data_IF_061655909852
#
_entry.id   IF_061655909852
#
_cell.length_a   1.000
_cell.length_b   1.000
_cell.length_c   1.000
_cell.angle_alpha   90.00
_cell.angle_beta   90.00
_cell.angle_gamma   90.00
#
_symmetry.space_group_name_H-M   'P 1'
#
loop_
_entity.id
_entity.type
_entity.pdbx_description
1 polymer ?
#
# COMPACT_ATOMS: atom_id res chain seq x y z
N UNK A 1 15.99 -24.54 12.15
CA UNK A 1 14.81 -25.19 12.11
C UNK A 1 14.22 -24.84 13.38
N UNK A 2 12.96 -24.17 13.24
CA UNK A 2 12.12 -23.97 14.35
C UNK A 2 11.50 -24.92 15.11
N UNK A 3 11.64 -25.54 16.21
CA UNK A 3 10.81 -26.41 16.97
C UNK A 3 9.82 -25.88 17.77
N UNK A 4 8.56 -26.03 17.60
CA UNK A 4 7.33 -25.59 18.75
C UNK A 4 7.48 -26.56 20.21
N UNK A 5 7.36 -25.49 21.54
CA UNK A 5 7.31 -26.31 22.92
C UNK A 5 6.03 -25.34 23.25
N UNK A 6 5.23 -26.47 23.96
CA UNK A 6 4.23 -25.34 24.87
C UNK A 6 4.82 -25.72 26.23
N UNK A 7 4.65 -25.25 26.91
CA UNK A 7 4.27 -25.52 28.57
C UNK A 7 3.37 -25.25 29.54
N UNK A 8 2.95 -26.20 29.98
CA UNK A 8 1.71 -25.63 31.40
C UNK A 8 2.29 -25.29 32.52
N UNK A 9 2.76 -24.35 32.95
CA UNK A 9 2.47 -24.13 34.69
C UNK A 9 2.99 -22.49 35.43
N UNK A 10 3.00 -22.61 36.32
CA UNK A 10 2.43 -20.91 36.76
C UNK A 10 3.74 -20.17 37.10
N UNK A 11 4.93 -21.63 37.36
CA UNK A 11 5.96 -20.55 37.64
C UNK A 11 7.07 -20.17 36.96
N UNK A 12 6.55 -20.46 35.59
CA UNK A 12 7.88 -20.55 34.44
C UNK A 12 8.79 -18.59 34.40
N UNK A 13 7.68 -17.86 34.53
CA UNK A 13 7.79 -16.63 34.39
C UNK A 13 8.67 -16.23 35.72
N UNK A 14 8.84 -16.65 36.91
CA UNK A 14 9.09 -16.36 38.00
C UNK A 14 10.65 -16.41 38.51
N UNK A 15 11.01 -17.35 37.92
CA UNK A 15 12.65 -18.17 38.06
C UNK A 15 13.57 -17.79 36.96
N UNK A 16 13.36 -17.35 36.09
CA UNK A 16 14.29 -17.14 34.55
C UNK A 16 14.87 -18.71 34.24
N UNK A 17 13.68 -19.42 34.46
CA UNK A 17 14.00 -20.89 34.00
C UNK A 17 14.00 -21.64 32.60
N UNK A 18 14.73 -20.88 31.61
CA UNK A 18 15.13 -21.37 30.67
C UNK A 18 16.52 -21.65 30.63
N UNK A 19 17.02 -22.18 31.63
CA UNK A 19 18.30 -22.47 32.54
C UNK A 19 18.37 -24.06 32.66
N UNK A 20 16.87 -24.13 32.81
CA UNK A 20 16.23 -25.41 33.21
C UNK A 20 15.88 -26.40 32.28
N UNK A 21 15.79 -26.45 31.19
CA UNK A 21 15.85 -26.52 29.94
C UNK A 21 16.93 -27.25 29.40
N UNK A 22 17.10 -28.45 29.02
CA UNK A 22 18.07 -28.83 27.70
C UNK A 22 17.75 -29.92 27.45
N UNK A 23 18.44 -29.67 25.44
CA UNK A 23 18.18 -31.19 24.70
C UNK A 23 19.00 -31.66 24.73
N UNK A 24 18.95 -33.13 24.73
CA UNK A 24 20.26 -34.53 24.60
C UNK A 24 19.95 -35.14 23.29
N UNK A 25 21.09 -35.36 22.68
CA UNK A 25 21.00 -35.42 21.67
C UNK A 25 22.49 -36.49 21.31
N UNK A 26 22.59 -37.80 20.82
CA UNK A 26 23.84 -38.71 20.81
C UNK A 26 24.80 -38.25 22.15
N UNK A 27 24.65 -38.04 22.97
CA UNK A 27 25.53 -37.61 23.86
C UNK A 27 26.14 -36.24 24.27
N UNK A 28 25.45 -35.35 23.51
CA UNK A 28 25.79 -33.77 23.62
C UNK A 28 24.45 -33.22 24.23
N UNK A 29 24.76 -32.22 24.93
CA UNK A 29 23.79 -31.64 25.98
C UNK A 29 23.86 -30.42 25.91
N UNK A 30 22.76 -30.03 24.79
CA UNK A 30 22.29 -28.52 24.35
C UNK A 30 21.74 -27.92 25.60
N UNK A 31 22.27 -26.90 26.67
CA UNK A 31 21.54 -25.78 26.97
C UNK A 31 20.38 -24.64 26.48
N UNK A 32 19.10 -24.56 26.78
CA UNK A 32 18.48 -23.14 25.80
C UNK A 32 18.60 -22.17 26.90
N UNK A 33 18.72 -21.16 25.88
CA UNK A 33 19.43 -19.98 26.51
C UNK A 33 18.38 -18.91 26.41
N UNK A 34 18.12 -17.76 26.94
CA UNK A 34 17.20 -16.79 27.06
C UNK A 34 17.11 -15.76 25.11
N UNK A 35 18.73 -16.53 25.03
CA UNK A 35 19.30 -15.78 23.73
C UNK A 35 18.64 -16.41 22.47
N UNK A 36 18.19 -17.34 22.95
CA UNK A 36 17.32 -18.58 21.66
C UNK A 36 15.87 -18.39 21.93
N UNK A 37 15.22 -18.33 22.93
CA UNK A 37 14.14 -18.01 23.39
C UNK A 37 13.31 -16.74 22.33
N UNK A 38 12.04 -17.20 22.17
CA UNK A 38 11.04 -16.57 21.14
C UNK A 38 9.88 -16.82 21.72
N UNK A 39 9.43 -15.86 22.08
CA UNK A 39 7.62 -16.67 22.79
C UNK A 39 6.54 -15.62 21.42
N UNK A 40 5.73 -16.94 21.73
CA UNK A 40 4.23 -16.34 20.94
C UNK A 40 3.33 -16.41 21.87
N UNK A 41 2.69 -15.07 21.86
CA UNK A 41 1.32 -15.15 23.07
C UNK A 41 0.11 -16.23 23.08
N UNK A 42 -0.25 -16.21 21.49
CA UNK A 42 -0.59 -17.06 21.15
C UNK A 42 -0.72 -18.25 19.83
N UNK A 43 -1.18 -18.92 20.00
CA UNK A 43 -1.42 -20.03 18.32
C UNK A 43 -2.65 -20.15 17.89
N UNK A 44 -2.66 -19.53 17.05
CA UNK A 44 -3.84 -19.59 15.89
C UNK A 44 -4.02 -21.19 15.08
N UNK A 45 -4.23 -22.27 15.71
CA UNK A 45 -4.32 -23.34 14.89
C UNK A 45 -5.83 -23.26 15.43
N UNK A 46 -6.48 -23.82 14.52
CA UNK A 46 -7.95 -24.71 14.50
C UNK A 46 -7.74 -26.12 15.60
N UNK A 47 -8.05 -26.80 16.44
CA UNK A 47 -7.85 -27.50 16.97
C UNK A 47 -6.56 -27.53 17.94
N UNK A 48 -6.00 -26.47 18.29
CA UNK A 48 -5.23 -26.82 19.32
C UNK A 48 -5.73 -26.73 20.40
N UNK A 49 -5.05 -26.77 21.47
CA UNK A 49 -5.63 -26.53 23.40
C UNK A 49 -5.05 -24.90 23.74
N UNK A 50 -6.10 -24.41 24.36
CA UNK A 50 -5.99 -23.39 24.73
C UNK A 50 -4.48 -23.36 25.51
N UNK A 51 -3.71 -22.95 25.22
CA UNK A 51 -2.29 -22.35 26.13
C UNK A 51 -1.81 -21.26 26.70
N UNK A 52 -1.12 -20.92 27.83
CA UNK A 52 -1.04 -19.83 28.34
C UNK A 52 0.79 -19.06 27.44
N UNK A 53 1.07 -19.85 27.49
CA UNK A 53 2.46 -19.60 26.69
C UNK A 53 2.80 -20.57 25.18
N UNK A 54 3.17 -20.25 24.43
CA UNK A 54 4.07 -21.12 23.12
C UNK A 54 5.43 -20.29 23.05
N UNK A 55 6.14 -20.91 23.64
CA UNK A 55 7.67 -20.74 23.27
C UNK A 55 8.39 -21.38 22.02
N UNK A 56 9.62 -20.95 21.14
CA UNK A 56 10.16 -21.42 20.22
C UNK A 56 11.27 -21.26 20.52
N UNK A 57 12.30 -22.29 20.31
CA UNK A 57 13.85 -21.55 20.18
C UNK A 57 14.55 -21.93 19.35
N UNK A 58 15.22 -21.02 18.69
CA UNK A 58 16.25 -20.87 17.85
C UNK A 58 18.07 -21.29 17.67
N UNK A 59 17.72 -22.88 17.22
CA UNK A 59 19.29 -23.61 17.56
C UNK A 59 20.39 -22.90 16.41
N UNK A 60 20.89 -22.25 16.94
CA UNK A 60 22.08 -21.75 15.96
C UNK A 60 23.06 -22.68 15.18
N UNK A 61 23.36 -22.93 14.45
CA UNK A 61 23.82 -23.87 13.64
C UNK A 61 24.82 -24.54 13.49
N UNK A 62 26.03 -23.60 14.20
CA UNK A 62 26.99 -24.54 14.84
C UNK A 62 26.77 -25.62 16.36
N UNK A 63 25.53 -25.52 16.87
CA UNK A 63 25.43 -26.77 17.97
C UNK A 63 25.07 -28.01 17.05
N UNK A 64 25.24 -28.06 15.43
CA UNK A 64 25.45 -29.84 14.77
C UNK A 64 24.06 -30.66 14.76
N UNK A 65 22.85 -29.72 16.23
CA UNK A 65 21.86 -30.88 16.39
C UNK A 65 21.07 -31.35 14.61
N UNK A 66 20.61 -32.76 14.93
CA UNK A 66 19.78 -33.34 13.84
C UNK A 66 18.52 -33.54 14.67
N UNK A 67 17.27 -32.80 13.99
CA UNK A 67 15.95 -32.95 13.92
C UNK A 67 15.53 -34.72 13.73
N UNK A 68 16.12 -35.41 12.54
CA UNK A 68 15.84 -36.11 12.38
C UNK A 68 16.16 -37.44 12.82
N UNK A 69 17.14 -37.36 13.78
CA UNK A 69 17.35 -38.33 14.82
C UNK A 69 16.78 -38.04 15.90
N UNK A 70 16.33 -39.01 16.41
CA UNK A 70 15.95 -39.19 18.32
C UNK A 70 16.84 -38.44 18.83
N UNK A 71 16.28 -37.26 19.61
CA UNK A 71 16.32 -36.47 20.47
C UNK A 71 15.57 -36.77 21.82
N UNK A 72 16.05 -35.94 23.03
CA UNK A 72 15.07 -35.79 23.82
C UNK A 72 15.24 -34.47 24.71
N UNK A 73 14.29 -34.04 25.43
CA UNK A 73 14.24 -32.41 25.67
C UNK A 73 14.02 -33.14 27.59
N UNK A 74 14.91 -32.32 28.07
CA UNK A 74 14.45 -32.77 29.64
C UNK A 74 14.49 -31.71 30.54
N UNK A 75 13.41 -31.26 31.59
CA UNK A 75 13.39 -30.93 32.30
C UNK A 75 13.67 -30.67 33.44
N UNK A 76 14.55 -29.75 34.09
CA UNK A 76 15.21 -29.83 35.32
C UNK A 76 14.23 -29.21 36.74
N UNK A 77 14.32 -29.98 37.50
CA UNK A 77 13.53 -29.56 38.54
C UNK A 77 13.85 -29.56 39.44
N UNK A 78 14.49 -28.28 40.52
CA UNK A 78 15.17 -28.26 41.20
C UNK A 78 14.12 -28.11 42.60
N UNK A 79 14.19 -29.19 43.60
CA UNK A 79 13.60 -29.67 44.78
C UNK A 79 15.04 -29.45 45.98
N UNK A 80 14.73 -28.36 46.80
CA UNK A 80 15.58 -27.90 48.02
C UNK A 80 14.93 -29.36 48.98
N UNK A 81 15.58 -30.02 49.50
CA UNK A 81 15.32 -31.44 50.43
C UNK A 81 16.02 -30.76 51.87
N UNK A 82 15.28 -30.86 53.18
CA UNK A 82 16.04 -30.11 54.30
C UNK A 82 16.21 -31.06 54.55
N UNK A 83 17.93 -30.85 55.23
CA UNK A 83 19.07 -31.39 55.31
C UNK A 83 19.55 -31.90 54.63
N UNK A 84 19.27 -32.09 53.15
CA UNK A 84 20.15 -32.42 52.04
C UNK A 84 20.54 -32.01 50.76
N UNK A 85 20.18 -30.20 50.73
CA UNK A 85 20.63 -29.38 50.17
C UNK A 85 19.76 -29.34 48.98
N UNK A 86 20.26 -28.77 47.39
CA UNK A 86 19.60 -28.58 46.80
C UNK A 86 19.78 -29.98 45.59
N UNK A 87 18.60 -30.71 45.27
CA UNK A 87 18.91 -31.92 44.36
C UNK A 87 18.21 -31.43 43.12
N UNK A 88 18.29 -31.79 41.84
CA UNK A 88 17.69 -31.42 40.48
C UNK A 88 17.06 -33.54 40.16
N UNK A 89 15.79 -32.98 39.87
CA UNK A 89 15.33 -34.16 39.00
C UNK A 89 15.06 -33.86 37.47
N UNK A 90 15.16 -34.41 36.89
CA UNK A 90 15.07 -34.18 35.55
C UNK A 90 14.20 -35.54 34.99
N UNK A 91 13.28 -34.54 34.34
CA UNK A 91 11.84 -35.13 33.44
C UNK A 91 12.19 -35.35 31.64
N UNK A 92 12.46 -36.25 31.85
CA UNK A 92 12.91 -36.37 30.12
C UNK A 92 11.48 -36.56 29.15
N UNK A 93 11.62 -35.74 28.26
CA UNK A 93 10.65 -36.24 26.98
C UNK A 93 11.68 -36.63 25.51
N UNK A 94 11.33 -37.81 25.30
CA UNK A 94 12.02 -38.75 24.16
C UNK A 94 10.95 -38.14 23.01
N UNK A 95 11.50 -37.46 21.81
CA UNK A 95 10.91 -37.58 20.68
C UNK A 95 11.82 -37.93 19.49
N UNK A 96 10.82 -38.35 18.46
CA UNK A 96 11.44 -38.69 17.43
C UNK A 96 10.12 -38.29 16.15
N UNK A 97 10.81 -37.86 15.20
CA UNK A 97 10.41 -37.68 14.02
C UNK A 97 9.41 -38.17 13.42
N UNK A 98 8.62 -37.99 13.45
CA UNK A 98 7.31 -39.20 12.59
C UNK A 98 7.73 -38.98 10.71
N UNK A 99 8.09 -40.88 10.43
CA UNK A 99 8.76 -40.78 9.02
C UNK A 99 7.94 -39.73 8.13
N UNK A 100 6.03 -39.69 8.48
CA UNK A 100 5.83 -38.82 7.50
C UNK A 100 6.32 -36.77 7.50
N UNK A 101 7.25 -36.82 8.16
CA UNK A 101 7.41 -35.48 7.68
C UNK A 101 9.31 -35.34 7.65
N UNK A 102 9.36 -36.76 7.63
CA UNK A 102 11.22 -37.02 7.17
C UNK A 102 10.56 -37.08 5.16
N UNK A 103 10.62 -35.80 4.87
CA UNK A 103 11.36 -36.07 3.04
C UNK A 103 12.72 -37.12 3.12
N UNK A 104 12.68 -38.02 2.37
CA UNK A 104 13.27 -39.24 1.74
C UNK A 104 13.75 -38.25 0.94
N UNK A 105 14.74 -38.21 0.18
CA UNK A 105 15.50 -37.80 -0.66
C UNK A 105 15.29 -38.21 -1.76
N UNK A 106 14.18 -39.11 -1.97
CA UNK A 106 14.27 -39.55 -3.66
C UNK A 106 14.42 -38.58 -4.71
N UNK A 107 15.61 -38.69 -5.78
CA UNK A 107 15.56 -37.63 -6.47
C UNK A 107 14.93 -37.83 -7.17
N UNK A 108 13.64 -36.78 -7.47
CA UNK A 108 12.90 -36.75 -8.41
C UNK A 108 13.56 -35.85 -9.55
N UNK A 109 13.59 -36.24 -10.65
CA UNK A 109 14.01 -35.31 -11.88
C UNK A 109 13.24 -34.38 -11.64
N UNK A 110 13.52 -32.97 -11.77
CA UNK A 110 12.71 -32.07 -11.48
C UNK A 110 12.70 -31.54 -10.09
N UNK A 111 13.04 -31.95 -9.08
CA UNK A 111 13.53 -31.30 -7.72
C UNK A 111 14.26 -30.31 -7.84
N UNK A 112 13.56 -29.21 -7.80
CA UNK A 112 14.64 -27.88 -7.07
C UNK A 112 15.53 -28.13 -6.67
N UNK A 113 16.14 -27.39 -6.69
CA UNK A 113 17.90 -27.11 -6.27
C UNK A 113 17.77 -27.23 -4.60
N UNK A 114 18.84 -27.32 -3.78
CA UNK A 114 18.62 -26.95 -2.97
C UNK A 114 18.54 -25.87 -2.06
N UNK A 115 17.44 -25.47 -1.38
CA UNK A 115 17.40 -23.81 -1.09
C UNK A 115 18.76 -23.83 -0.20
N UNK A 116 19.54 -23.16 -0.47
CA UNK A 116 20.82 -22.74 0.19
C UNK A 116 20.49 -21.78 1.69
N UNK A 117 20.56 -22.64 2.35
CA UNK A 117 19.91 -22.03 4.09
C UNK A 117 20.98 -20.92 4.26
N UNK A 118 22.07 -20.67 3.70
CA UNK A 118 22.96 -19.58 4.21
C UNK A 118 22.31 -18.37 3.16
N UNK A 119 21.39 -18.16 2.05
CA UNK A 119 20.79 -17.42 1.54
C UNK A 119 20.03 -16.60 2.32
N UNK A 120 20.20 -14.88 2.36
CA UNK A 120 19.56 -14.54 3.13
C UNK A 120 17.62 -14.50 2.44
N UNK A 121 16.85 -14.54 2.94
CA UNK A 121 14.98 -14.70 2.67
C UNK A 121 15.18 -13.77 1.53
N UNK A 122 15.78 -12.23 1.29
CA UNK A 122 15.19 -11.46 0.53
C UNK A 122 15.56 -11.70 -0.74
N UNK A 123 16.73 -12.34 -0.89
CA UNK A 123 17.56 -12.89 -2.09
C UNK A 123 16.60 -13.78 -2.83
N UNK A 124 16.02 -14.76 -2.15
CA UNK A 124 15.34 -15.83 -2.87
C UNK A 124 14.16 -15.30 -3.49
N UNK A 125 13.76 -14.14 -2.34
CA UNK A 125 12.43 -13.28 -2.89
C UNK A 125 12.37 -12.68 -4.26
N UNK A 126 13.57 -11.95 -4.51
CA UNK A 126 13.82 -11.41 -5.88
C UNK A 126 14.10 -11.91 -6.54
N UNK A 127 14.84 -13.07 -6.79
CA UNK A 127 15.12 -14.47 -7.37
C UNK A 127 13.49 -14.82 -7.89
N UNK A 128 12.90 -15.35 -7.26
CA UNK A 128 11.26 -15.62 -7.46
C UNK A 128 10.44 -14.29 -8.16
N UNK A 129 10.36 -13.57 -7.67
CA UNK A 129 9.71 -12.22 -8.06
C UNK A 129 10.19 -11.55 -9.25
N UNK A 130 11.45 -11.52 -10.29
CA UNK A 130 12.23 -10.71 -10.84
C UNK A 130 11.19 -10.24 -12.36
N UNK A 131 10.63 -11.32 -12.36
CA UNK A 131 9.70 -11.02 -13.81
C UNK A 131 8.12 -10.08 -13.42
N UNK A 132 8.17 -10.25 -12.16
CA UNK A 132 6.94 -8.96 -11.69
C UNK A 132 7.79 -7.88 -11.47
N UNK A 133 8.79 -8.12 -10.92
CA UNK A 133 9.72 -6.77 -10.44
C UNK A 133 9.78 -5.71 -12.14
N UNK A 134 10.31 -6.55 -12.97
CA UNK A 134 10.64 -6.25 -14.45
C UNK A 134 9.06 -5.34 -15.18
N UNK A 135 7.91 -5.90 -15.09
CA UNK A 135 7.19 -5.65 -15.70
C UNK A 135 6.30 -4.08 -14.79
N UNK A 136 6.38 -4.53 -13.74
CA UNK A 136 6.06 -2.97 -13.18
C UNK A 136 7.28 -2.18 -13.16
N UNK A 137 8.25 -2.31 -12.79
CA UNK A 137 9.22 -1.45 -13.35
C UNK A 137 9.31 -0.81 -15.07
N UNK A 138 8.73 -1.74 -16.07
CA UNK A 138 9.02 -1.10 -17.07
C UNK A 138 7.30 -0.25 -17.59
N UNK A 139 6.22 -0.65 -16.40
CA UNK A 139 4.99 0.39 -16.37
C UNK A 139 5.25 1.68 -15.82
N UNK A 140 6.10 1.41 -14.45
CA UNK A 140 6.75 2.80 -13.67
C UNK A 140 7.24 3.65 -15.08
N UNK A 141 8.62 3.14 -15.96
CA UNK A 141 9.31 3.91 -16.77
C UNK A 141 8.12 4.53 -17.89
N UNK A 142 7.13 3.94 -18.48
CA UNK A 142 6.21 4.66 -19.66
C UNK A 142 5.15 5.25 -18.96
N UNK A 143 4.91 5.53 -17.66
CA UNK A 143 4.11 6.57 -16.57
C UNK A 143 5.39 7.94 -16.30
N UNK A 144 6.28 7.54 -16.17
CA UNK A 144 7.42 8.35 -15.69
C UNK A 144 7.67 9.05 -17.01
N UNK A 145 7.85 8.40 -18.35
CA UNK A 145 8.02 8.78 -19.50
C UNK A 145 6.40 9.59 -20.14
N UNK A 146 5.56 9.56 -19.59
CA UNK A 146 4.06 10.12 -20.22
C UNK A 146 4.00 11.73 -19.33
N UNK A 147 4.62 11.49 -17.91
CA UNK A 147 4.36 12.31 -17.00
C UNK A 147 5.90 13.11 -17.49
N UNK A 148 6.79 13.21 -17.73
CA UNK A 148 7.97 14.26 -17.94
C UNK A 148 7.56 14.41 -19.73
N UNK A 149 6.69 13.95 -20.37
CA UNK A 149 6.26 14.49 -21.92
C UNK A 149 4.92 14.86 -21.71
N UNK A 150 4.39 15.43 -21.13
CA UNK A 150 2.98 15.39 -20.55
C UNK A 150 2.30 16.65 -21.23
N UNK A 151 3.31 17.56 -22.17
CA UNK A 151 2.57 18.84 -22.82
C UNK A 151 2.37 18.24 -24.19
N UNK A 152 3.13 17.07 -24.73
CA UNK A 152 3.00 16.26 -26.05
C UNK A 152 1.90 15.32 -25.83
N UNK A 153 1.44 14.66 -25.01
CA UNK A 153 0.35 13.58 -24.31
C UNK A 153 -0.82 14.41 -24.10
N UNK A 154 -0.93 15.51 -23.78
CA UNK A 154 -2.73 16.00 -23.50
C UNK A 154 -2.79 16.99 -24.29
N UNK A 155 -1.60 17.29 -25.74
CA UNK A 155 -2.58 17.63 -27.02
C UNK A 155 -3.08 16.39 -27.64
N UNK A 156 -3.14 15.57 -27.30
CA UNK A 156 -3.84 14.26 -28.46
C UNK A 156 -4.79 13.44 -27.10
N UNK A 157 -5.77 14.25 -26.71
CA UNK A 157 -6.53 14.20 -25.93
C UNK A 157 -7.42 12.62 -26.27
N UNK A 158 -7.65 11.83 -27.25
CA UNK A 158 -8.32 10.71 -27.51
C UNK A 158 -7.25 9.66 -26.81
N UNK A 159 -6.35 9.97 -27.17
CA UNK A 159 -5.22 9.06 -26.81
C UNK A 159 -5.11 9.23 -25.08
N UNK A 160 -5.07 9.64 -24.96
CA UNK A 160 -4.29 10.62 -23.29
C UNK A 160 -5.67 9.53 -22.46
N UNK A 161 -6.91 9.63 -22.55
CA UNK A 161 -7.95 9.15 -22.24
C UNK A 161 -8.14 7.83 -22.29
N UNK A 162 -8.09 7.14 -23.53
CA UNK A 162 -7.38 5.84 -23.91
C UNK A 162 -6.45 5.22 -23.07
N UNK A 163 -5.46 5.92 -23.18
CA UNK A 163 -4.36 5.54 -22.51
C UNK A 163 -4.50 5.40 -21.06
N UNK A 164 -4.97 6.21 -20.14
CA UNK A 164 -5.40 6.43 -18.97
C UNK A 164 -5.94 5.46 -18.45
N UNK A 165 -7.42 4.70 -19.00
CA UNK A 165 -7.97 3.95 -18.81
C UNK A 165 -7.55 2.43 -18.74
N UNK A 166 -6.71 2.20 -19.86
CA UNK A 166 -6.16 1.23 -19.79
C UNK A 166 -5.10 0.66 -18.60
N UNK A 167 -4.32 2.33 -18.38
CA UNK A 167 -3.23 1.72 -17.46
C UNK A 167 -4.02 1.26 -16.03
N UNK A 168 -5.44 2.31 -15.73
CA UNK A 168 -5.99 1.91 -14.92
C UNK A 168 -6.39 0.30 -14.43
N UNK A 169 -6.84 -0.26 -15.39
CA UNK A 169 -7.26 -1.33 -16.03
C UNK A 169 -5.80 -2.12 -16.03
N UNK A 170 -5.04 -2.01 -16.18
CA UNK A 170 -3.57 -2.72 -15.37
C UNK A 170 -3.17 -2.46 -14.53
N UNK A 171 -3.00 -1.60 -13.90
CA UNK A 171 -2.87 -1.32 -12.11
C UNK A 171 -3.54 -1.77 -11.11
N UNK A 172 -5.63 -2.10 -11.64
CA UNK A 172 -6.57 -2.90 -11.15
C UNK A 172 -5.85 -4.09 -11.15
N UNK A 173 -5.68 -5.05 -12.05
CA UNK A 173 -5.88 -6.41 -12.47
C UNK A 173 -4.06 -6.78 -12.53
N UNK A 174 -2.97 -6.56 -12.77
CA UNK A 174 -1.49 -6.61 -12.65
C UNK A 174 -1.31 -6.70 -11.30
N UNK A 175 -1.16 -5.13 -10.75
CA UNK A 175 -0.58 -4.63 -9.53
C UNK A 175 -1.45 -4.88 -8.48
N UNK A 176 -2.55 -4.99 -8.73
CA UNK A 176 -3.82 -5.13 -7.41
C UNK A 176 -3.98 -6.54 -7.39
N UNK A 177 -4.77 -7.27 -8.48
CA UNK A 177 -5.01 -8.45 -8.10
C UNK A 177 -4.16 -9.96 -8.49
N UNK A 178 -3.16 -8.95 -9.41
CA UNK A 178 -2.38 -10.61 -9.63
C UNK A 178 -1.09 -10.47 -8.49
N UNK A 179 -0.98 -9.40 -8.56
CA UNK A 179 0.66 -9.12 -7.40
C UNK A 179 0.51 -8.78 -5.99
N UNK A 180 -1.14 -8.36 -6.33
CA UNK A 180 -1.36 -7.72 -4.76
C UNK A 180 -0.39 -6.85 -4.09
N UNK A 181 0.66 -6.40 -5.00
CA UNK A 181 1.39 -4.60 -4.09
C UNK A 181 0.51 -3.52 -4.33
N UNK A 182 -0.11 -3.64 -3.27
CA UNK A 182 -1.26 -2.29 -2.60
C UNK A 182 -0.46 -1.72 -1.59
N UNK A 183 -0.18 -0.71 -1.92
CA UNK A 183 0.74 0.04 -0.29
C UNK A 183 -0.31 0.65 0.42
N UNK A 184 -0.13 0.70 1.65
CA UNK A 184 -0.97 0.67 2.96
C UNK A 184 -0.49 1.83 4.08
N UNK A 185 -1.67 2.27 4.58
CA UNK A 185 -0.99 3.30 5.89
C UNK A 185 0.01 2.44 6.55
N UNK A 186 -0.18 1.16 6.92
CA UNK A 186 0.70 0.28 7.48
C UNK A 186 2.25 0.22 7.29
N UNK A 187 2.37 0.28 5.88
CA UNK A 187 4.16 0.46 5.36
C UNK A 187 4.78 1.81 5.86
N UNK A 188 3.62 2.96 5.71
CA UNK A 188 4.44 3.96 6.64
C UNK A 188 4.22 4.01 8.07
N UNK A 189 3.67 3.27 8.81
CA UNK A 189 3.64 3.38 10.08
C UNK A 189 4.50 2.41 10.74
N UNK A 190 5.10 1.34 9.79
CA UNK A 190 6.15 0.53 10.13
C UNK A 190 7.40 0.94 10.21
N UNK A 191 7.24 2.18 8.45
CA UNK A 191 8.66 2.35 8.47
C UNK A 191 9.24 3.51 9.62
N UNK A 192 8.13 4.77 9.78
CA UNK A 192 8.71 5.31 10.79
C UNK A 192 8.74 4.76 12.24
N UNK A 193 8.06 3.71 12.58
CA UNK A 193 8.51 2.84 13.77
C UNK A 193 9.40 2.46 13.52
N UNK A 194 10.36 1.87 12.68
CA UNK A 194 11.78 1.02 12.61
C UNK A 194 12.09 1.84 12.46
N UNK A 195 12.73 3.62 12.24
CA UNK A 195 13.22 4.81 12.36
C UNK A 195 13.36 5.07 13.82
N UNK A 196 12.58 4.94 14.74
CA UNK A 196 12.62 5.01 16.02
C UNK A 196 12.85 4.01 16.64
N UNK A 197 13.05 2.50 16.52
CA UNK A 197 13.58 1.30 17.37
C UNK A 197 14.89 1.16 16.36
N UNK A 198 15.02 -0.13 15.95
CA UNK A 198 16.26 -0.82 15.24
C UNK A 198 15.71 -1.09 13.51
N UNK A 199 16.56 -0.30 12.60
CA UNK A 199 16.36 -0.32 11.61
C UNK A 199 17.22 -1.23 10.71
N UNK A 200 16.09 -2.53 10.07
CA UNK A 200 17.05 -3.47 9.89
C UNK A 200 16.48 -3.35 7.93
N UNK A 201 17.50 -3.35 6.99
CA UNK A 201 16.57 -3.40 5.67
C UNK A 201 16.31 -4.35 5.21
N UNK A 202 16.77 -5.50 5.86
CA UNK A 202 15.92 -7.09 5.27
C UNK A 202 14.67 -7.20 5.43
N UNK A 203 13.94 -6.96 6.31
CA UNK A 203 12.31 -6.75 6.37
C UNK A 203 11.99 -5.74 5.38
N UNK A 204 12.64 -4.67 5.15
CA UNK A 204 11.69 -4.13 3.67
C UNK A 204 12.16 -4.96 2.21
N UNK A 205 13.44 -5.30 2.24
CA UNK A 205 13.71 -6.42 0.71
C UNK A 205 12.72 -7.62 0.78
N UNK A 206 12.43 -7.94 2.19
CA UNK A 206 11.67 -9.36 1.98
C UNK A 206 10.30 -8.98 0.76
N UNK A 207 9.63 -8.20 0.31
CA UNK A 207 8.92 -7.85 -0.54
C UNK A 207 9.29 -6.70 -1.65
N UNK A 208 9.93 -7.57 -2.90
CA UNK A 208 10.30 -6.52 -3.61
C UNK A 208 9.72 -5.66 -4.82
N UNK A 209 8.30 -5.79 -5.06
CA UNK A 209 7.27 -5.04 -5.34
C UNK A 209 6.93 -3.94 -4.68
N UNK A 210 6.88 -4.33 -3.13
CA UNK A 210 6.45 -3.00 -2.62
C UNK A 210 7.60 -2.12 -2.05
N UNK A 211 8.63 -3.04 -2.12
CA UNK A 211 9.82 -2.03 -1.79
C UNK A 211 10.14 -0.90 -3.37
N UNK A 212 9.91 -1.71 -4.64
CA UNK A 212 10.07 -0.93 -5.98
C UNK A 212 8.91 0.29 -6.38
N UNK A 213 7.93 0.05 -5.92
CA UNK A 213 6.67 0.85 -5.81
C UNK A 213 7.09 2.28 -4.93
N UNK A 214 7.55 1.88 -3.52
CA UNK A 214 8.09 3.07 -2.10
C UNK A 214 9.21 3.58 -3.09
N UNK A 215 10.22 2.60 -3.58
CA UNK A 215 11.08 3.80 -3.95
C UNK A 215 10.91 4.66 -4.96
N UNK A 216 9.86 4.24 -6.11
CA UNK A 216 9.29 5.42 -6.76
C UNK A 216 8.23 6.63 -6.39
N UNK A 217 7.73 5.75 -5.49
CA UNK A 217 6.77 6.74 -5.01
C UNK A 217 7.42 7.81 -4.46
N UNK A 218 8.76 7.51 -3.53
CA UNK A 218 9.60 8.62 -2.98
C UNK A 218 9.87 9.88 -4.19
N UNK A 219 10.74 9.13 -5.24
CA UNK A 219 11.22 9.91 -6.00
C UNK A 219 9.81 10.93 -6.62
N UNK A 220 8.70 9.90 -7.02
CA UNK A 220 8.09 10.86 -7.56
C UNK A 220 6.91 11.99 -6.62
N UNK A 221 6.89 11.49 -5.35
CA UNK A 221 6.99 12.67 -4.55
C UNK A 221 7.56 14.07 -4.75
N UNK A 222 9.12 14.10 -4.60
CA UNK A 222 10.29 14.87 -4.88
C UNK A 222 9.66 15.43 -6.60
N UNK A 223 9.49 14.98 -7.13
CA UNK A 223 9.37 15.43 -8.79
C UNK A 223 7.85 16.25 -9.21
N UNK A 224 6.98 15.75 -8.84
CA UNK A 224 5.23 15.69 -8.97
C UNK A 224 4.39 15.53 -8.14
N UNK A 225 4.75 15.19 -6.60
CA UNK A 225 4.04 15.17 -5.51
C UNK A 225 3.22 13.40 -5.91
N UNK A 226 2.30 13.56 -4.65
CA UNK A 226 1.62 12.72 -4.44
C UNK A 226 0.96 11.48 -5.56
N UNK A 227 -0.07 12.92 -6.69
CA UNK A 227 -0.61 12.48 -7.53
C UNK A 227 -0.45 11.08 -8.28
N UNK A 228 0.69 11.09 -8.84
CA UNK A 228 1.30 10.26 -9.43
C UNK A 228 0.75 8.20 -8.87
N UNK A 229 1.32 8.85 -7.79
CA UNK A 229 0.88 7.32 -6.87
C UNK A 229 -0.96 7.03 -6.96
N UNK A 230 -1.13 7.74 -6.57
CA UNK A 230 -2.79 8.08 -6.19
C UNK A 230 -3.64 7.86 -7.21
N UNK A 231 -3.13 8.78 -8.07
CA UNK A 231 -4.13 8.63 -9.52
C UNK A 231 -3.16 7.35 -10.59
N UNK A 232 -2.66 7.18 -10.21
CA UNK A 232 -2.18 6.13 -11.70
C UNK A 232 -1.52 4.67 -11.24
N UNK A 233 -1.14 4.70 -10.12
CA UNK A 233 -0.54 3.23 -9.44
C UNK A 233 -1.49 2.68 -7.82
N UNK A 234 -2.10 3.15 -7.95
CA UNK A 234 -2.96 3.09 -6.60
C UNK A 234 -3.93 2.05 -7.48
N UNK A 235 -4.16 0.72 -7.17
CA UNK A 235 -5.37 0.05 -7.64
C UNK A 235 -6.56 0.33 -6.80
N UNK A 236 -7.24 0.42 -5.49
CA UNK A 236 -7.90 0.71 -4.99
C UNK A 236 -8.70 1.91 -5.69
N UNK A 237 -7.75 2.92 -5.42
CA UNK A 237 -7.88 4.29 -6.24
C UNK A 237 -8.47 4.47 -7.58
N UNK A 238 -7.78 3.17 -8.99
CA UNK A 238 -7.96 2.93 -9.99
C UNK A 238 -9.62 2.24 -9.93
N UNK A 239 -9.56 1.04 -9.05
CA UNK A 239 -10.96 1.00 -9.10
C UNK A 239 -12.18 1.99 -8.69
N UNK A 240 -11.88 2.96 -7.65
CA UNK A 240 -12.80 3.57 -7.37
C UNK A 240 -13.33 4.59 -8.53
N UNK A 241 -12.31 5.24 -9.90
CA UNK A 241 -12.48 6.23 -10.86
C UNK A 241 -13.28 5.00 -12.01
N UNK A 242 -12.65 3.58 -12.20
CA UNK A 242 -12.98 2.82 -13.41
C UNK A 242 -14.70 2.79 -12.78
N UNK A 243 -14.72 2.25 -11.19
CA UNK A 243 -16.62 2.14 -10.93
C UNK A 243 -17.70 3.38 -11.38
N UNK A 244 -16.62 4.93 -11.44
CA UNK A 244 -17.73 5.81 -11.35
C UNK A 244 -17.51 6.10 -12.95
N UNK A 245 -16.61 5.85 -13.68
CA UNK A 245 -16.67 6.19 -14.94
C UNK A 245 -17.84 5.16 -15.81
N UNK A 246 -18.27 3.64 -15.58
CA UNK A 246 -19.00 3.37 -14.98
C UNK A 246 -20.01 4.22 -15.08
N UNK A 247 -20.92 4.11 -13.91
CA UNK A 247 -21.65 5.18 -13.36
C UNK A 247 -21.76 5.66 -14.30
N UNK A 248 -21.43 6.73 -14.73
CA UNK A 248 -21.30 8.12 -15.69
C UNK A 248 -22.14 7.76 -16.77
N UNK A 249 -20.94 6.39 -17.00
CA UNK A 249 -21.35 5.94 -18.33
C UNK A 249 -23.16 5.70 -18.57
N UNK A 250 -23.14 5.13 -17.80
CA UNK A 250 -24.85 4.64 -16.89
C UNK A 250 -25.52 5.56 -16.54
N UNK A 251 -25.28 6.69 -16.53
CA UNK A 251 -26.33 8.09 -16.06
C UNK A 251 -26.60 7.85 -14.69
N UNK A 252 -25.61 7.49 -13.72
CA UNK A 252 -26.07 7.34 -12.76
C UNK A 252 -25.88 9.00 -12.06
N UNK A 253 -26.66 9.42 -11.39
CA UNK A 253 -26.29 11.18 -10.81
C UNK A 253 -25.13 11.44 -10.03
N UNK A 254 -24.46 12.61 -10.60
CA UNK A 254 -23.44 12.60 -9.87
C UNK A 254 -23.41 13.85 -9.12
N UNK A 255 -22.91 13.51 -7.61
CA UNK A 255 -22.89 14.93 -6.45
C UNK A 255 -21.62 15.44 -6.77
N UNK A 256 -21.55 16.74 -7.10
CA UNK A 256 -20.39 18.03 -6.51
C UNK A 256 -21.24 18.27 -4.83
N UNK A 257 -19.88 18.29 -4.05
CA UNK A 257 -20.09 18.97 -2.81
C UNK A 257 -20.02 19.91 -3.22
N UNK A 258 -20.46 21.71 -2.65
CA UNK A 258 -20.08 22.91 -2.55
C UNK A 258 -18.73 22.74 -2.39
N UNK A 259 -17.37 24.14 -3.05
CA UNK A 259 -16.16 23.85 -2.55
C UNK A 259 -16.08 24.31 -1.09
N UNK A 260 -16.50 24.57 -0.47
CA UNK A 260 -16.48 25.35 0.92
C UNK A 260 -16.92 24.12 1.73
N UNK A 261 -17.97 22.90 1.28
CA UNK A 261 -17.88 21.42 2.13
C UNK A 261 -17.01 20.89 1.92
N UNK A 262 -16.75 20.80 0.63
CA UNK A 262 -15.44 20.12 -0.01
C UNK A 262 -14.19 20.11 0.97
N UNK A 263 -13.84 21.33 0.86
CA UNK A 263 -12.70 21.81 1.76
C UNK A 263 -12.40 22.00 3.32
N UNK A 264 -13.52 21.56 3.70
CA UNK A 264 -14.28 21.44 5.29
C UNK A 264 -13.51 20.05 5.23
N UNK A 265 -14.01 18.61 4.33
CA UNK A 265 -13.66 17.35 4.55
C UNK A 265 -12.59 17.04 3.94
N UNK A 266 -11.14 17.67 3.61
CA UNK A 266 -10.07 17.69 3.71
C UNK A 266 -9.21 17.01 4.83
N UNK A 267 -9.59 18.17 5.92
CA UNK A 267 -8.78 17.42 7.17
C UNK A 267 -8.95 16.26 7.81
N UNK A 268 -10.37 15.59 7.52
CA UNK A 268 -10.57 14.44 8.17
C UNK A 268 -9.50 13.16 8.03
N UNK A 269 -9.28 12.91 6.80
CA UNK A 269 -7.83 12.13 6.46
C UNK A 269 -7.00 12.20 7.13
N UNK A 270 -6.07 13.86 7.35
CA UNK A 270 -5.20 14.14 8.31
C UNK A 270 -5.15 13.46 9.67
N UNK A 271 -6.73 14.03 10.35
CA UNK A 271 -7.13 13.32 11.57
C UNK A 271 -6.81 12.33 11.79
N UNK A 272 -7.59 10.78 10.79
CA UNK A 272 -7.13 9.83 10.81
C UNK A 272 -5.86 9.54 10.76
N UNK A 273 -4.87 10.16 10.16
CA UNK A 273 -3.84 9.59 9.76
C UNK A 273 -2.96 9.62 11.08
N UNK A 274 -3.22 10.62 11.54
CA UNK A 274 -2.42 11.49 12.82
C UNK A 274 -2.91 10.26 13.96
N UNK A 275 -4.19 9.84 13.86
CA UNK A 275 -4.95 9.41 15.00
C UNK A 275 -3.83 7.61 15.14
N UNK A 276 -3.84 7.18 13.59
CA UNK A 276 -3.44 5.66 13.77
C UNK A 276 -1.38 5.89 13.44
N UNK A 277 -1.49 7.19 13.28
CA UNK A 277 0.22 6.74 13.60
C UNK A 277 0.26 7.43 15.74
N UNK A 278 -0.07 8.10 16.07
CA UNK A 278 -0.27 7.52 17.45
C UNK A 278 -0.68 6.90 18.34
N UNK A 279 -1.76 5.94 17.39
CA UNK A 279 -1.75 4.37 17.92
C UNK A 279 -0.55 3.82 17.73
N UNK A 280 -0.07 3.52 16.93
CA UNK A 280 0.88 2.57 16.34
C UNK A 280 2.06 3.21 17.18
N UNK A 281 2.55 3.91 18.12
CA UNK A 281 3.78 4.04 19.41
C UNK A 281 3.22 3.36 20.34
N UNK A 282 2.12 2.60 20.44
CA UNK A 282 1.28 1.74 21.65
C UNK A 282 1.27 0.44 21.33
N UNK A 283 0.52 -0.58 22.09
CA UNK A 283 0.30 -1.60 21.87
C UNK A 283 0.14 -1.73 20.44
N UNK A 284 1.01 -2.79 19.76
CA UNK A 284 1.05 -3.32 18.08
C UNK A 284 -0.47 -3.96 17.61
N UNK A 285 -1.34 -4.61 18.98
CA UNK A 285 -2.55 -4.97 18.96
C UNK A 285 -3.36 -3.81 18.65
N UNK A 286 -3.47 -2.88 18.71
CA UNK A 286 -4.50 -1.75 18.87
C UNK A 286 -4.24 -1.61 17.58
N UNK A 287 -2.94 -1.02 17.07
CA UNK A 287 -2.63 -0.54 15.68
C UNK A 287 -2.98 -1.04 14.59
N UNK A 288 -2.86 -2.85 15.00
CA UNK A 288 -3.37 -3.35 13.56
C UNK A 288 -4.71 -3.51 13.35
N UNK A 289 -5.50 -3.46 14.14
CA UNK A 289 -6.88 -3.21 14.59
C UNK A 289 -7.53 -1.96 13.92
N UNK A 290 -6.77 -0.83 14.01
CA UNK A 290 -6.86 0.73 13.35
C UNK A 290 -7.21 0.67 12.12
N UNK A 291 -6.16 -0.49 11.63
CA UNK A 291 -5.76 -0.09 10.07
C UNK A 291 -6.93 -0.32 9.14
N UNK A 292 -7.90 -1.37 9.97
CA UNK A 292 -9.05 -2.11 9.35
C UNK A 292 -9.68 -0.91 8.66
N UNK A 293 -9.78 0.31 9.07
CA UNK A 293 -10.53 1.60 8.53
C UNK A 293 -10.17 1.53 6.85
N UNK A 294 -8.97 0.95 6.15
CA UNK A 294 -8.61 1.06 5.18
C UNK A 294 -9.15 -0.57 4.38
N UNK A 295 -9.98 -0.25 3.08
CA UNK A 295 -10.68 -1.47 2.92
C UNK A 295 -9.76 -2.31 1.68
N UNK A 296 -8.77 -1.77 1.64
CA UNK A 296 -7.57 -2.23 0.51
C UNK A 296 -7.32 -4.03 0.84
N UNK A 297 -7.40 -4.04 1.99
CA UNK A 297 -7.19 -5.80 2.67
C UNK A 297 -7.94 -6.45 2.06
N UNK A 298 -9.18 -6.09 2.01
CA UNK A 298 -10.82 -6.54 1.87
C UNK A 298 -10.75 -6.88 0.00
N UNK A 299 -10.33 -5.85 -0.10
CA UNK A 299 -10.73 -5.20 -1.82
C UNK A 299 -9.88 -5.88 -2.91
N UNK A 300 -8.19 -5.85 -2.38
CA UNK A 300 -7.22 -6.14 -3.14
C UNK A 300 -6.65 -7.70 -2.92
N UNK A 301 -6.13 -7.58 -1.75
CA UNK A 301 -5.47 -9.11 -1.49
C UNK A 301 -6.62 -10.04 -1.21
N UNK A 302 -7.50 -9.57 -0.14
CA UNK A 302 -8.07 -11.19 -0.15
C UNK A 302 -9.58 -10.76 -0.86
N UNK A 303 -9.60 -10.09 -2.25
CA UNK A 303 -10.81 -10.19 -3.47
C UNK A 303 -12.19 -10.69 -2.65
N UNK A 304 -12.43 -10.21 -1.20
CA UNK A 304 -14.00 -10.41 -0.76
C UNK A 304 -13.97 -11.71 0.11
N UNK A 305 -12.97 -12.02 0.38
CA UNK A 305 -12.94 -13.11 0.69
C UNK A 305 -12.87 -13.02 2.44
N UNK A 306 -13.81 -12.45 3.17
CA UNK A 306 -13.47 -12.07 4.46
C UNK A 306 -15.04 -11.62 5.45
N UNK A 307 -14.43 -12.07 6.47
CA UNK A 307 -15.79 -11.82 7.88
C UNK A 307 -17.01 -10.94 7.01
N UNK A 308 -18.14 -10.89 7.04
CA UNK A 308 -18.87 -10.10 6.20
C UNK A 308 -19.04 -8.66 6.45
N UNK A 309 -18.88 -8.25 7.86
CA UNK A 309 -18.91 -6.59 8.14
C UNK A 309 -17.45 -5.73 7.14
N UNK A 310 -16.70 -6.28 7.24
CA UNK A 310 -15.56 -5.96 6.56
C UNK A 310 -15.73 -5.73 4.58
N UNK A 311 -16.51 -6.64 4.59
CA UNK A 311 -17.12 -7.07 2.74
C UNK A 311 -18.38 -5.82 2.63
N UNK A 312 -19.21 -5.69 3.45
CA UNK A 312 -20.05 -4.47 2.94
C UNK A 312 -19.90 -3.05 3.38
N UNK A 313 -18.68 -2.74 4.98
CA UNK A 313 -18.03 -1.62 4.69
C UNK A 313 -17.50 -1.16 3.20
N UNK A 314 -16.73 -2.61 2.54
CA UNK A 314 -15.74 -2.35 1.73
C UNK A 314 -16.82 -1.58 -0.04
N UNK A 315 -17.87 -2.52 0.26
CA UNK A 315 -19.49 -2.62 -0.56
C UNK A 315 -19.52 -1.38 -0.96
N UNK A 316 -20.08 -0.44 0.85
CA UNK A 316 -20.89 0.71 0.82
C UNK A 316 -19.24 1.64 0.44
N UNK A 317 -18.25 1.86 0.32
CA UNK A 317 -17.54 2.81 0.16
C UNK A 317 -17.16 2.76 -1.31
N UNK A 318 -17.13 1.60 -1.90
CA UNK A 318 -17.30 1.11 -3.45
C UNK A 318 -18.65 2.12 -4.63
N UNK A 319 -19.56 1.78 -3.86
CA UNK A 319 -20.79 2.29 -4.03
C UNK A 319 -21.28 3.69 -3.74
N UNK A 320 -20.41 4.28 -2.70
CA UNK A 320 -20.24 5.65 -2.45
C UNK A 320 -19.44 6.22 -3.87
N UNK A 321 -18.21 5.47 -4.09
CA UNK A 321 -17.68 5.62 -5.60
C UNK A 321 -18.37 6.18 -6.80
N UNK A 322 -19.44 5.31 -7.00
CA UNK A 322 -20.39 5.59 -8.15
C UNK A 322 -20.92 7.43 -7.99
N UNK A 323 -21.51 7.70 -6.99
CA UNK A 323 -21.75 8.98 -6.88
C UNK A 323 -20.96 9.74 -6.74
N UNK A 324 -19.73 9.40 -5.87
CA UNK A 324 -18.79 10.53 -5.57
C UNK A 324 -17.07 10.35 -6.28
N UNK A 325 -16.51 10.16 -7.44
CA UNK A 325 -15.84 10.25 -7.82
C UNK A 325 -14.79 9.81 -6.61
N UNK A 326 -13.81 9.07 -6.51
CA UNK A 326 -12.77 8.93 -5.70
C UNK A 326 -12.94 9.15 -4.30
N UNK A 327 -14.29 8.85 -3.29
CA UNK A 327 -14.91 9.38 -2.21
C UNK A 327 -13.87 9.06 -1.01
N UNK A 328 -13.39 7.58 -0.93
CA UNK A 328 -12.61 7.22 0.30
C UNK A 328 -11.22 8.00 -0.27
N UNK A 329 -10.79 8.05 -1.07
CA UNK A 329 -9.14 8.38 -1.19
C UNK A 329 -9.31 10.46 -0.87
N UNK A 330 -10.29 10.44 -1.04
CA UNK A 330 -10.59 12.39 -0.66
C UNK A 330 -10.76 12.39 0.79
N UNK A 331 -11.23 11.92 1.36
CA UNK A 331 -12.07 12.19 2.81
C UNK A 331 -11.28 11.35 3.83
N UNK A 332 -10.79 9.82 3.54
CA UNK A 332 -11.24 8.81 4.48
C UNK A 332 -9.50 8.09 4.06
N UNK A 333 -9.18 8.05 3.45
CA UNK A 333 -7.46 7.04 2.78
C UNK A 333 -6.42 8.12 3.98
N UNK A 334 -6.06 7.25 4.83
CA UNK A 334 -4.91 7.74 5.70
C UNK A 334 -3.73 7.74 4.95
N UNK A 335 -3.29 6.34 4.35
CA UNK A 335 -1.93 6.47 3.38
C UNK A 335 -2.08 7.82 2.45
N UNK A 336 -3.22 8.25 1.62
CA UNK A 336 -3.21 9.57 0.94
C UNK A 336 -2.87 10.63 1.59
N UNK A 337 -2.93 11.15 3.07
CA UNK A 337 -3.20 12.04 4.33
C UNK A 337 -1.39 11.65 3.74
N UNK A 338 -0.65 10.35 4.66
CA UNK A 338 0.89 10.57 4.77
C UNK A 338 1.34 10.72 4.13
N UNK A 339 1.08 10.62 2.56
CA UNK A 339 1.83 10.96 1.31
C UNK A 339 1.74 12.32 0.91
N UNK A 340 0.71 13.22 1.24
CA UNK A 340 0.28 14.36 0.94
C UNK A 340 1.09 15.85 1.61
N UNK A 341 1.65 15.25 3.25
CA UNK A 341 2.70 15.57 3.61
C UNK A 341 3.61 16.47 3.24
N UNK A 342 4.51 15.01 2.65
CA UNK A 342 6.02 15.42 1.85
C UNK A 342 6.05 16.03 0.35
N UNK A 343 4.51 15.68 -0.27
CA UNK A 343 4.45 16.15 -1.45
C UNK A 343 4.40 18.11 -1.73
N UNK A 344 4.17 18.54 -0.61
CA UNK A 344 3.80 19.81 -0.24
C UNK A 344 5.66 20.37 -0.73
N UNK A 345 6.78 19.71 -0.59
CA UNK A 345 8.02 20.26 -1.40
C UNK A 345 8.47 19.62 -2.43
N UNK A 346 7.47 19.19 -3.55
CA UNK A 346 7.99 18.99 -4.75
C UNK A 346 8.56 20.25 -5.29
N UNK A 347 9.65 19.43 -6.53
CA UNK A 347 10.33 20.46 -6.95
C UNK A 347 10.13 21.51 -8.09
N UNK A 348 9.16 20.68 -8.93
CA UNK A 348 9.13 21.34 -10.33
C UNK A 348 7.28 21.60 -10.31
N UNK A 349 6.99 23.25 -10.51
CA UNK A 349 5.34 22.71 -11.21
C UNK A 349 5.11 22.56 -12.56
N UNK A 350 4.62 21.49 -12.96
CA UNK A 350 4.10 20.53 -13.95
C UNK A 350 3.07 21.34 -14.45
N UNK A 351 2.07 21.95 -13.62
CA UNK A 351 0.87 22.24 -14.01
C UNK A 351 0.07 22.92 -14.69
N UNK A 352 0.26 23.66 -15.99
CA UNK A 352 0.07 24.32 -16.17
C UNK A 352 -1.42 25.78 -16.08
N UNK A 353 -1.38 26.76 -15.75
CA UNK A 353 -2.89 27.69 -15.70
C UNK A 353 -2.63 28.85 -16.90
N UNK A 354 -3.54 29.62 -17.15
CA UNK A 354 -3.45 30.47 -17.31
C UNK A 354 -4.02 31.74 -16.61
N UNK A 355 -3.60 33.21 -16.99
CA UNK A 355 -4.01 34.02 -15.65
C UNK A 355 -5.40 34.20 -15.70
N UNK A 356 -5.94 33.96 -16.67
CA UNK A 356 -7.48 34.48 -16.59
C UNK A 356 -8.46 32.87 -15.51
N UNK A 357 -7.64 32.19 -15.53
CA UNK A 357 -8.06 30.51 -14.85
C UNK A 357 -8.45 31.42 -13.58
N UNK A 358 -9.71 31.02 -12.79
CA UNK A 358 -10.07 31.42 -11.22
C UNK A 358 -11.05 32.98 -11.09
N UNK A 359 -10.54 33.60 -11.98
CA UNK A 359 -11.31 35.29 -12.33
C UNK A 359 -12.27 34.61 -13.09
N UNK A 360 -12.30 34.66 -14.90
CA UNK A 360 -12.90 34.59 -15.30
C UNK A 360 -13.56 33.33 -16.05
N UNK A 361 -12.35 32.84 -15.67
CA UNK A 361 -12.84 30.97 -16.56
C UNK A 361 -12.72 29.62 -14.80
N UNK A 362 -13.45 29.02 -14.66
CA UNK A 362 -13.78 28.08 -13.53
C UNK A 362 -13.97 26.53 -14.98
N UNK A 363 -14.01 26.90 -15.93
CA UNK A 363 -13.83 25.45 -16.66
C UNK A 363 -13.77 24.33 -16.41
N UNK A 364 -12.27 24.03 -15.81
CA UNK A 364 -11.50 23.45 -14.98
C UNK A 364 -11.59 22.74 -13.65
N UNK A 365 -12.03 23.76 -12.60
CA UNK A 365 -12.65 24.01 -11.44
C UNK A 365 -13.74 22.64 -11.84
N UNK A 366 -14.74 22.72 -12.70
CA UNK A 366 -16.43 22.36 -12.44
C UNK A 366 -15.83 20.75 -13.19
N UNK A 367 -14.96 20.35 -14.20
CA UNK A 367 -14.28 19.20 -14.28
C UNK A 367 -13.77 18.61 -13.54
N UNK A 368 -13.01 19.49 -12.77
CA UNK A 368 -11.77 18.51 -11.99
C UNK A 368 -12.51 17.27 -10.89
N UNK A 369 -12.25 16.05 -11.46
CA UNK A 369 -12.87 14.82 -10.50
C UNK A 369 -12.75 14.80 -9.16
N UNK A 370 -12.03 15.35 -8.26
CA UNK A 370 -11.38 15.58 -7.57
C UNK A 370 -11.66 16.79 -6.58
N UNK A 371 -11.74 17.71 -7.58
CA UNK A 371 -12.39 19.03 -7.26
C UNK A 371 -10.86 19.67 -6.50
N UNK A 372 -9.71 19.73 -6.62
CA UNK A 372 -8.71 20.08 -6.13
C UNK A 372 -8.76 21.41 -6.39
N UNK A 373 -9.13 22.09 -7.10
CA UNK A 373 -8.81 23.56 -7.98
C UNK A 373 -9.28 24.59 -8.01
N UNK A 374 -9.04 25.28 -6.67
CA UNK A 374 -9.92 26.11 -5.91
C UNK A 374 -10.25 27.27 -7.19
N UNK A 375 -11.62 27.73 -6.46
CA UNK A 375 -12.44 29.28 -7.16
C UNK A 375 -11.34 30.17 -7.96
N UNK A 376 -10.43 30.48 -7.30
CA UNK A 376 -9.57 31.44 -7.58
C UNK A 376 -8.83 31.08 -8.72
N UNK A 377 -8.70 29.63 -9.04
CA UNK A 377 -7.94 28.65 -10.35
C UNK A 377 -6.45 28.01 -9.42
N UNK A 378 -6.25 28.43 -8.52
CA UNK A 378 -5.18 27.39 -7.92
C UNK A 378 -5.46 26.03 -7.75
N UNK A 379 -4.11 25.06 -8.22
CA UNK A 379 -4.57 23.58 -7.94
C UNK A 379 -4.22 22.97 -6.69
N UNK A 380 -4.50 22.90 -5.56
CA UNK A 380 -4.20 21.64 -4.44
C UNK A 380 -3.43 21.01 -4.38
N UNK A 381 -1.93 20.73 -4.54
CA UNK A 381 -1.39 19.46 -4.41
C UNK A 381 -1.70 18.56 -3.92
N UNK A 382 -2.07 19.45 -2.85
CA UNK A 382 -2.22 18.18 -1.17
C UNK A 382 -3.62 17.25 -1.96
N UNK A 383 -4.51 17.88 -2.82
CA UNK A 383 -5.75 17.61 -2.99
C UNK A 383 -5.46 16.81 -4.45
N UNK A 384 -4.51 17.35 -5.76
CA UNK A 384 -4.42 16.75 -6.80
C UNK A 384 -4.27 15.23 -7.09
N UNK A 385 -4.84 14.83 -7.86
CA UNK A 385 -4.18 13.11 -8.42
C UNK A 385 -3.53 13.10 -9.82
N UNK A 386 -2.97 14.45 -10.38
CA UNK A 386 -2.70 14.27 -11.82
C UNK A 386 -3.25 13.24 -12.82
N UNK A 387 -4.68 13.78 -12.71
CA UNK A 387 -5.17 12.86 -13.72
C UNK A 387 -4.54 13.51 -14.95
N UNK A 388 -4.33 14.77 -15.29
CA UNK A 388 -4.41 15.76 -16.46
C UNK A 388 -5.32 16.50 -17.50
N UNK A 389 -6.69 15.86 -16.48
CA UNK A 389 -8.03 16.42 -17.70
C UNK A 389 -7.78 18.13 -17.61
N UNK A 390 -7.24 18.82 -16.69
CA UNK A 390 -7.09 20.09 -16.86
C UNK A 390 -6.22 20.52 -17.30
N UNK A 391 -4.93 19.43 -18.08
CA UNK A 391 -4.09 20.08 -18.80
C UNK A 391 -4.82 19.52 -20.62
N UNK A 392 -5.44 18.59 -20.27
CA UNK A 392 -5.87 18.28 -21.84
C UNK A 392 -6.50 19.81 -22.26
N UNK A 393 -7.41 20.33 -21.15
CA UNK A 393 -8.38 21.13 -21.37
C UNK A 393 -7.43 22.72 -21.27
N UNK A 394 -6.05 22.65 -20.80
CA UNK A 394 -5.38 24.02 -20.88
C UNK A 394 -5.12 24.08 -22.75
N UNK A 395 -5.22 22.99 -23.12
CA UNK A 395 -4.43 23.02 -24.90
C UNK A 395 -5.68 22.89 -25.92
N UNK A 396 -6.79 22.78 -25.15
CA UNK A 396 -7.89 23.09 -25.99
C UNK A 396 -8.65 23.91 -26.58
N UNK A 397 -8.16 24.32 -28.06
CA UNK A 397 -8.55 25.90 -28.55
C UNK A 397 -10.22 25.82 -28.47
N UNK A 398 -10.99 24.88 -28.10
CA UNK A 398 -12.28 24.95 -28.61
C UNK A 398 -13.16 25.15 -27.13
N UNK A 399 -12.49 24.60 -26.00
CA UNK A 399 -13.18 24.50 -24.74
C UNK A 399 -12.88 25.21 -23.49
N UNK A 400 -11.73 26.12 -24.35
CA UNK A 400 -10.74 26.64 -23.19
C UNK A 400 -10.64 27.72 -23.82
N UNK A 401 -11.45 28.77 -22.75
CA UNK A 401 -12.02 30.32 -23.32
C UNK A 401 -11.13 30.95 -23.64
N UNK A 402 -10.05 31.10 -23.21
CA UNK A 402 -8.51 31.86 -23.32
C UNK A 402 -7.80 31.36 -24.87
N UNK A 403 -7.50 30.02 -25.04
CA UNK A 403 -7.22 29.40 -25.94
C UNK A 403 -8.57 29.50 -27.29
N UNK A 404 -9.23 29.79 -27.33
CA UNK A 404 -10.68 30.38 -28.43
C UNK A 404 -10.96 31.36 -28.57
N UNK A 405 -10.55 32.22 -27.07
CA UNK A 405 -10.08 33.80 -27.65
C UNK A 405 -9.04 34.02 -29.03
N UNK A 406 -7.89 33.59 -28.57
CA UNK A 406 -6.60 32.94 -29.03
C UNK A 406 -6.80 33.00 -30.53
N UNK A 407 -7.64 31.92 -30.87
CA UNK A 407 -7.87 31.13 -32.24
C UNK A 407 -8.48 32.23 -32.72
N UNK A 408 -9.58 32.36 -32.50
CA UNK A 408 -10.37 33.72 -32.52
C UNK A 408 -10.12 34.84 -33.19
N UNK A 409 -8.45 35.45 -32.42
CA UNK A 409 -7.72 36.73 -32.91
C UNK A 409 -7.02 36.34 -34.18
N UNK A 410 -6.54 34.76 -34.12
CA UNK A 410 -5.63 34.43 -35.04
C UNK A 410 -6.42 34.31 -36.75
N UNK A 411 -7.51 34.11 -36.61
CA UNK A 411 -8.20 33.32 -37.85
C UNK A 411 -8.55 35.29 -38.16
N UNK A 412 -9.53 36.20 -37.39
CA UNK A 412 -9.42 37.45 -37.66
C UNK A 412 -8.36 38.30 -38.14
N UNK A 413 -7.23 37.73 -37.44
CA UNK A 413 -5.89 38.55 -38.41
C UNK A 413 -5.61 37.64 -39.96
N UNK A 414 -5.99 36.46 -40.22
CA UNK A 414 -5.34 35.75 -41.19
C UNK A 414 -6.72 36.69 -42.45
N UNK A 415 -7.94 36.76 -42.01
CA UNK A 415 -8.86 36.69 -42.90
C UNK A 415 -8.46 38.24 -43.08
N UNK A 416 -8.31 39.36 -42.59
CA UNK A 416 -7.85 40.69 -42.57
C UNK A 416 -6.70 40.87 -43.87
N UNK A 417 -5.56 39.77 -43.39
CA UNK A 417 -4.45 39.30 -44.64
C UNK A 417 -5.11 39.16 -45.89
N UNK A 418 -5.89 38.26 -45.67
CA UNK A 418 -6.44 37.75 -47.26
C UNK A 418 -7.31 38.85 -47.90
N UNK A 419 -7.58 40.18 -47.09
CA UNK A 419 -8.47 41.09 -47.74
C UNK A 419 -10.16 40.38 -47.70
N UNK A 420 -10.51 39.59 -46.74
CA UNK A 420 -11.75 39.48 -46.43
C UNK A 420 -12.26 40.50 -45.33
N UNK A 421 -13.86 41.01 -45.63
CA UNK A 421 -14.34 41.97 -45.03
C UNK A 421 -15.26 41.04 -43.36
N UNK A 422 -14.59 41.02 -42.69
CA UNK A 422 -14.78 40.53 -41.71
C UNK A 422 -16.25 41.25 -40.81
N UNK A 423 -17.46 40.72 -41.50
CA UNK A 423 -18.82 40.99 -40.81
C UNK A 423 -18.35 40.53 -39.29
N UNK A 424 -18.59 42.25 -38.62
CA UNK A 424 -18.73 42.47 -37.10
C UNK A 424 -19.74 41.37 -36.88
N UNK A 425 -19.83 40.09 -36.44
CA UNK A 425 -21.25 39.04 -35.76
C UNK A 425 -21.11 40.10 -34.06
N UNK A 426 -22.36 40.19 -33.74
CA UNK A 426 -22.66 40.42 -32.68
C UNK A 426 -22.42 39.54 -31.79
N UNK A 427 -22.11 39.82 -30.91
CA UNK A 427 -22.16 38.89 -29.77
C UNK A 427 -23.18 38.24 -29.11
N UNK A 428 -23.24 36.88 -29.58
CA UNK A 428 -24.41 35.89 -29.11
C UNK A 428 -24.46 36.15 -27.52
N UNK A 429 -25.73 36.18 -27.17
CA UNK A 429 -25.65 36.45 -25.17
C UNK A 429 -25.33 34.78 -24.82
N UNK A 430 -24.88 34.83 -24.17
CA UNK A 430 -24.28 33.26 -23.15
C UNK A 430 -25.94 33.25 -23.08
N UNK A 431 -25.92 31.41 -23.05
CA UNK A 431 -27.19 30.60 -22.95
C UNK A 431 -27.40 30.98 -21.18
N UNK A 432 -28.70 31.46 -21.07
CA UNK A 432 -29.26 31.77 -19.92
C UNK A 432 -29.17 31.18 -19.14
N UNK A 433 -28.93 30.86 -18.02
CA UNK A 433 -29.37 29.49 -16.85
C UNK A 433 -31.40 29.62 -16.88
N UNK A 434 -31.47 28.40 -17.42
CA UNK A 434 -32.99 28.04 -17.25
C UNK A 434 -32.90 27.28 -15.93
N UNK A 435 -33.58 27.63 -14.72
CA UNK A 435 -33.76 26.95 -13.54
C UNK A 435 -33.85 25.45 -13.29
#
# INVERSE_FOLDING_TARGET
>A
MRGFYSFRGYNYRRTGTFERLQLVQGGQTIRLTKAMHRSIKKLAIAGAPDFREVSFFILPPELKFDPVKPWRLEVLVERDIPGKGERFASFPLNYTLPARFILERETLPGAAEPVDLDRPLWEVRWQESWPHVLVTGVAILILSGLLVFQDWAVKHRPWIDWFRIGFLIFTLVYIGWTVAAQLSVINVLTFVSSLLTEFHWDFFLLEPLIFVLWGFVALALLFWGRGVFCGWLCPFGALQELINRIAVKVRTPQFSLPFSVNERLWPAKYVIFIGLLALSLGPAETAEKMTEIEPFKTVIALRFVREWPFVVYAILVLAGAAFVNRVFCRYLCPLGAALAIPAKNHMFDWLKRHHQCGTECQVCAKICPVQAIHPDGHIDVHECIYCLECQSLYYDDHQCPPMAEARRRRERRAALAAGETVQMGGAEPAPGDGS
#
